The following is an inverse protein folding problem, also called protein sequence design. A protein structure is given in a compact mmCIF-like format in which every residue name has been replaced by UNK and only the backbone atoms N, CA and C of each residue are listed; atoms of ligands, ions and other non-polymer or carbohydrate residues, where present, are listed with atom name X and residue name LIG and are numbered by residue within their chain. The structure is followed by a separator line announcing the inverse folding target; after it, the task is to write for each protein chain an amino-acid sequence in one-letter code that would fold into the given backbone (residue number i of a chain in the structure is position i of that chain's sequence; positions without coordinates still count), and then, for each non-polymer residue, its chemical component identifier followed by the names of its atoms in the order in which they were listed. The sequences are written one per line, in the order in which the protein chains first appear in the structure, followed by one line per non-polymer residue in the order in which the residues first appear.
data_IF_797865280068
#
_entry.id   IF_797865280068
#
_cell.length_a   1.000
_cell.length_b   1.000
_cell.length_c   1.000
_cell.angle_alpha   90.00
_cell.angle_beta   90.00
_cell.angle_gamma   90.00
#
_symmetry.space_group_name_H-M   'P 1'
#
loop_
_entity.id
_entity.type
_entity.pdbx_description
1 polymer ?
#
# COMPACT_ATOMS: atom_id res chain seq x y z
N UNK A 1 -28.04 0.28 -21.93
CA UNK A 1 -26.64 -0.02 -22.89
C UNK A 1 -25.53 0.91 -22.92
N UNK A 2 -25.76 2.02 -22.95
CA UNK A 2 -24.64 2.93 -22.68
C UNK A 2 -24.04 3.08 -21.29
N UNK A 3 -24.57 3.05 -19.85
CA UNK A 3 -24.24 3.48 -18.71
C UNK A 3 -23.45 1.72 -18.54
N UNK A 4 -24.15 0.48 -19.07
CA UNK A 4 -23.73 -0.72 -19.14
C UNK A 4 -21.93 -1.08 -19.48
N UNK A 5 -22.04 -0.48 -20.71
CA UNK A 5 -20.67 -0.53 -21.14
C UNK A 5 -19.83 0.45 -21.22
N UNK A 6 -20.05 1.96 -20.12
CA UNK A 6 -19.08 2.81 -19.34
C UNK A 6 -18.77 1.99 -18.24
N UNK A 7 -19.52 1.66 -17.16
CA UNK A 7 -19.42 0.62 -15.95
C UNK A 7 -18.34 -0.70 -16.97
N UNK A 8 -18.51 -1.39 -17.11
CA UNK A 8 -17.67 -2.32 -17.53
C UNK A 8 -16.58 -2.25 -17.76
N UNK A 9 -16.03 -0.27 -18.75
CA UNK A 9 -15.27 0.04 -19.27
C UNK A 9 -14.27 0.86 -18.32
N UNK A 10 -14.86 1.02 -16.84
CA UNK A 10 -14.28 1.36 -15.60
C UNK A 10 -13.89 0.42 -15.10
N UNK A 11 -14.54 -0.53 -15.07
CA UNK A 11 -13.81 -1.75 -14.15
C UNK A 11 -12.63 -2.44 -14.83
N UNK A 12 -12.62 -2.50 -16.40
CA UNK A 12 -11.95 -3.14 -16.62
C UNK A 12 -10.50 -2.21 -16.84
N UNK A 13 -10.43 -0.89 -16.79
CA UNK A 13 -9.40 0.21 -16.72
C UNK A 13 -8.95 0.60 -15.28
N UNK A 14 -9.77 0.34 -14.65
CA UNK A 14 -9.46 -0.09 -13.02
C UNK A 14 -8.80 -1.79 -12.31
N UNK A 15 -8.87 -2.59 -13.10
CA UNK A 15 -8.32 -3.95 -13.06
C UNK A 15 -7.12 -3.50 -13.32
N UNK A 16 -6.81 -3.14 -14.50
CA UNK A 16 -5.56 -2.65 -15.24
C UNK A 16 -4.29 -2.04 -14.35
N UNK A 17 -5.34 -0.87 -13.93
CA UNK A 17 -4.22 -0.19 -12.56
C UNK A 17 -4.24 -0.58 -11.35
N UNK A 18 -5.14 -1.72 -11.21
CA UNK A 18 -5.29 -2.61 -9.67
C UNK A 18 -4.13 -3.05 -10.04
N UNK A 19 -4.26 -4.01 -10.64
CA UNK A 19 -2.43 -4.70 -11.24
C UNK A 19 -1.14 -4.33 -11.45
N UNK A 20 -1.58 -3.58 -12.07
CA UNK A 20 0.03 -2.76 -12.20
C UNK A 20 0.57 -2.31 -11.11
N UNK A 21 -0.10 -1.52 -9.74
CA UNK A 21 0.21 -1.10 -8.23
C UNK A 21 0.44 -1.90 -7.80
N UNK A 22 -0.59 -2.79 -7.40
CA UNK A 22 -0.92 -4.03 -6.18
C UNK A 22 0.10 -5.32 -6.93
N UNK A 23 0.69 -6.11 -8.34
CA UNK A 23 1.48 -6.81 -8.67
C UNK A 23 0.34 -7.84 -9.24
N UNK A 24 0.51 -8.20 -10.10
CA UNK A 24 -0.32 -10.02 -10.78
C UNK A 24 -0.67 -10.57 -9.75
N UNK A 25 0.47 -10.95 -8.93
CA UNK A 25 0.76 -11.93 -7.88
C UNK A 25 -0.71 -11.59 -6.64
N UNK A 26 -0.47 -10.76 -6.13
CA UNK A 26 -1.64 -10.04 -5.22
C UNK A 26 -2.82 -10.15 -5.69
N UNK A 27 -3.38 -9.70 -7.08
CA UNK A 27 -4.61 -9.61 -7.30
C UNK A 27 -5.02 -10.95 -8.04
N UNK A 28 -4.02 -11.82 -8.83
CA UNK A 28 -4.80 -12.60 -8.35
C UNK A 28 -4.72 -13.91 -7.31
N UNK A 29 -4.08 -13.72 -6.61
CA UNK A 29 -4.45 -14.81 -4.89
C UNK A 29 -6.07 -13.74 -4.32
N UNK A 30 -6.30 -12.53 -4.86
CA UNK A 30 -7.41 -11.94 -4.05
C UNK A 30 -8.46 -12.05 -4.94
N UNK A 31 -8.65 -12.17 -6.26
CA UNK A 31 -9.67 -12.55 -7.67
C UNK A 31 -9.81 -14.24 -7.03
N UNK A 32 -8.47 -14.89 -6.52
CA UNK A 32 -8.96 -16.61 -6.55
C UNK A 32 -10.48 -17.02 -4.67
N UNK A 33 -9.75 -15.94 -3.63
CA UNK A 33 -10.42 -15.96 -3.14
C UNK A 33 -11.74 -15.26 -2.47
N UNK A 34 -12.17 -14.10 -4.03
CA UNK A 34 -13.70 -13.90 -4.21
C UNK A 34 -14.50 -14.79 -4.26
N UNK A 35 -15.49 -14.74 -3.07
CA UNK A 35 -16.84 -15.13 -3.35
C UNK A 35 -18.02 -14.44 -3.57
N UNK A 36 -19.14 -14.59 -3.85
CA UNK A 36 -20.34 -14.22 -4.04
C UNK A 36 -20.83 -13.03 -2.69
N UNK A 37 -20.41 -13.28 -1.72
CA UNK A 37 -20.73 -12.47 -0.54
C UNK A 37 -19.80 -11.06 -0.62
N UNK A 38 -18.42 -11.37 -1.25
CA UNK A 38 -17.51 -10.09 -1.11
C UNK A 38 -17.42 -9.44 -2.67
N UNK A 39 -18.40 -10.40 -3.66
CA UNK A 39 -18.14 -9.96 -5.20
C UNK A 39 -18.55 -8.32 -5.18
N UNK A 40 -19.53 -8.26 -4.85
CA UNK A 40 -20.00 -6.77 -5.37
C UNK A 40 -19.27 -5.59 -4.30
N UNK A 41 -18.41 -5.93 -3.58
CA UNK A 41 -17.67 -4.79 -2.86
C UNK A 41 -16.26 -5.08 -3.49
N UNK A 42 -15.80 -6.34 -4.31
CA UNK A 42 -14.61 -6.21 -4.63
C UNK A 42 -14.70 -5.08 -6.06
N UNK A 43 -15.98 -5.43 -6.54
CA UNK A 43 -16.03 -4.49 -8.13
C UNK A 43 -15.92 -3.28 -7.80
N UNK A 44 -16.75 -2.51 -6.74
CA UNK A 44 -17.45 -1.50 -6.12
C UNK A 44 -15.98 -0.53 -6.51
N UNK A 45 -14.73 -1.26 -5.35
CA UNK A 45 -13.70 -0.71 -5.12
C UNK A 45 -12.73 -0.86 -6.57
N UNK A 46 -12.77 -1.67 -7.65
CA UNK A 46 -12.00 -1.67 -8.19
C UNK A 46 -12.84 -0.40 -9.97
N UNK A 47 -13.94 -0.39 -9.93
CA UNK A 47 -14.59 0.59 -10.36
C UNK A 47 -14.42 1.76 -9.65
N UNK A 48 -14.69 2.01 -8.78
CA UNK A 48 -14.57 3.46 -7.85
C UNK A 48 -13.10 3.85 -7.29
N UNK A 49 -12.50 3.48 -6.87
CA UNK A 49 -11.06 3.50 -6.29
C UNK A 49 -9.79 3.39 -7.79
N UNK A 50 -10.22 2.07 -8.51
CA UNK A 50 -8.98 1.94 -9.16
C UNK A 50 -9.14 3.04 -10.44
N UNK A 51 -10.63 2.32 -11.06
CA UNK A 51 -11.08 3.02 -12.02
C UNK A 51 -11.83 4.39 -11.68
N UNK A 52 -11.89 4.88 -10.82
CA UNK A 52 -12.54 6.66 -10.35
C UNK A 52 -11.60 7.29 -10.28
N UNK A 53 -10.19 6.86 -9.56
CA UNK A 53 -9.30 7.79 -8.98
C UNK A 53 -7.85 7.43 -9.43
N UNK A 54 -7.62 6.42 -9.34
CA UNK A 54 -6.00 6.31 -10.03
C UNK A 54 -5.95 6.32 -10.72
N UNK A 55 -7.06 6.30 -11.94
CA UNK A 55 -7.01 6.37 -13.38
C UNK A 55 -6.69 8.09 -13.73
N UNK A 56 -6.87 9.11 -12.64
CA UNK A 56 -6.87 10.69 -13.27
C UNK A 56 -5.67 10.79 -13.44
N UNK A 57 -5.95 11.79 -14.75
CA UNK A 57 -4.15 11.91 -14.78
C UNK A 57 -3.74 13.53 -14.36
N UNK A 58 -4.64 13.87 -13.09
CA UNK A 58 -3.74 14.72 -12.31
C UNK A 58 -3.13 14.94 -11.58
N UNK A 59 -2.50 13.84 -11.29
CA UNK A 59 -1.70 12.96 -10.22
C UNK A 59 -1.06 11.87 -10.42
N UNK A 60 0.11 12.25 -10.59
CA UNK A 60 1.02 10.30 -10.98
C UNK A 60 0.68 9.19 -10.39
N UNK A 61 1.03 7.83 -10.06
CA UNK A 61 0.77 6.81 -9.40
C UNK A 61 1.79 6.95 -8.28
N UNK A 62 2.97 7.46 -8.40
CA UNK A 62 4.57 7.29 -7.00
C UNK A 62 3.34 8.77 -5.87
N UNK A 63 2.86 9.99 -6.69
CA UNK A 63 2.16 10.87 -5.49
C UNK A 63 0.89 10.50 -4.95
N UNK A 64 0.27 9.70 -5.62
CA UNK A 64 -1.01 8.78 -5.08
C UNK A 64 -0.75 7.74 -3.80
N UNK A 65 0.82 6.96 -4.50
CA UNK A 65 0.79 6.09 -3.71
C UNK A 65 1.63 6.64 -2.30
N UNK A 66 2.42 7.80 -2.45
CA UNK A 66 2.64 8.55 -1.07
C UNK A 66 1.23 9.12 -0.09
N UNK A 67 0.56 9.75 -0.91
CA UNK A 67 -0.68 10.28 -0.25
C UNK A 67 -1.59 8.90 0.13
N UNK A 68 -1.72 7.76 -0.61
CA UNK A 68 -2.24 6.42 0.07
C UNK A 68 -1.61 5.92 1.13
N UNK A 69 -0.51 5.85 1.55
CA UNK A 69 0.67 5.46 2.67
C UNK A 69 0.51 6.46 3.84
N UNK A 70 0.38 7.63 3.35
CA UNK A 70 -0.06 8.78 4.67
C UNK A 70 -1.32 8.48 5.08
N UNK A 71 -2.27 8.73 4.17
CA UNK A 71 -3.64 8.38 4.73
C UNK A 71 -4.08 6.82 5.55
N UNK A 72 -3.24 5.95 5.47
CA UNK A 72 -3.15 4.72 5.77
C UNK A 72 -2.43 4.65 7.06
N UNK A 73 -1.15 5.28 7.19
CA UNK A 73 -0.58 5.53 8.47
C UNK A 73 -1.08 6.33 9.24
N UNK A 74 -1.86 7.39 9.12
CA UNK A 74 -2.56 8.18 9.93
C UNK A 74 -3.97 7.65 10.54
N UNK A 75 -4.59 6.56 9.50
CA UNK A 75 -5.92 5.93 9.83
C UNK A 75 -5.41 4.88 10.98
N UNK A 76 -3.93 4.29 11.02
CA UNK A 76 -3.77 2.82 11.26
C UNK A 76 -4.00 1.70 10.73
N UNK A 77 -4.70 1.98 9.61
CA UNK A 77 -4.77 1.04 9.01
C UNK A 77 -3.36 0.01 8.20
N UNK A 78 -2.77 -1.03 9.26
CA UNK A 78 -2.04 -1.41 9.08
C UNK A 78 -1.64 -2.72 7.96
N UNK A 79 -2.43 -3.12 7.80
CA UNK A 79 -2.50 -4.17 6.46
C UNK A 79 -2.58 -3.97 5.89
N UNK A 80 -3.65 -2.58 5.05
CA UNK A 80 -3.37 -2.05 3.82
C UNK A 80 -2.45 -1.25 3.50
N UNK A 81 -1.81 -0.59 4.57
CA UNK A 81 -0.89 0.32 4.80
C UNK A 81 0.41 -0.71 4.57
N UNK A 82 0.98 -2.06 5.22
CA UNK A 82 1.72 -2.66 4.48
C UNK A 82 1.50 -3.12 2.73
N UNK A 83 0.27 -3.31 2.34
CA UNK A 83 0.18 -3.77 1.02
C UNK A 83 0.61 -2.62 0.22
N UNK A 84 0.09 -1.35 0.82
CA UNK A 84 1.16 0.12 -0.24
C UNK A 84 2.21 0.16 0.09
N UNK A 85 3.03 -0.48 1.31
CA UNK A 85 4.22 0.31 1.25
C UNK A 85 5.04 -0.89 0.23
N UNK A 86 4.79 -2.38 0.25
CA UNK A 86 4.89 -3.14 -1.09
C UNK A 86 5.11 -2.56 -2.92
N UNK A 87 3.42 -2.25 -2.19
CA UNK A 87 3.19 -1.76 -4.10
C UNK A 87 4.26 -0.08 -4.39
N UNK A 88 4.97 0.33 -3.31
CA UNK A 88 5.72 1.42 -3.23
C UNK A 88 6.60 1.06 -4.36
N UNK A 89 7.34 -0.38 -4.75
CA UNK A 89 8.21 -0.91 -5.46
C UNK A 89 7.42 -0.61 -7.03
N UNK A 90 6.03 -0.61 -6.83
CA UNK A 90 5.48 -0.61 -8.56
C UNK A 90 5.07 0.57 -8.69
N UNK A 91 4.89 1.68 -8.29
CA UNK A 91 4.57 2.94 -8.52
C UNK A 91 5.91 3.73 -8.35
N UNK A 92 6.99 3.63 -8.37
CA UNK A 92 8.17 4.68 -7.78
C UNK A 92 8.35 5.49 -7.22
N UNK A 93 7.56 5.43 -5.95
CA UNK A 93 7.57 6.04 -4.44
C UNK A 93 9.06 5.68 -3.83
N UNK A 94 9.40 6.50 -3.94
CA UNK A 94 11.38 6.47 -3.01
C UNK A 94 11.09 5.94 -2.02
N UNK A 95 12.00 5.33 -1.10
CA UNK A 95 12.21 5.21 0.40
C UNK A 95 12.42 6.29 1.10
N UNK A 96 12.91 7.66 0.55
CA UNK A 96 13.43 8.36 0.76
C UNK A 96 11.83 9.02 0.92
N UNK A 97 11.08 8.94 0.13
CA UNK A 97 9.81 9.91 0.04
C UNK A 97 8.95 9.61 0.53
N UNK A 98 8.79 8.38 1.30
CA UNK A 98 8.07 7.31 2.14
C UNK A 98 8.80 8.12 3.62
N UNK A 99 9.82 8.22 3.90
CA UNK A 99 10.15 8.52 4.87
C UNK A 99 9.50 9.95 5.50
N UNK A 100 9.85 10.91 4.18
CA UNK A 100 9.34 12.45 4.14
C UNK A 100 7.75 12.59 4.50
N UNK A 101 7.16 11.49 4.11
CA UNK A 101 5.54 11.24 3.90
C UNK A 101 4.88 11.16 5.55
N UNK A 102 5.63 10.11 6.06
CA UNK A 102 5.70 9.83 7.36
C UNK A 102 6.07 10.98 8.15
N UNK A 103 7.01 11.60 8.29
CA UNK A 103 7.37 12.35 9.13
C UNK A 103 5.98 13.60 9.19
N UNK A 104 5.26 14.09 7.65
CA UNK A 104 4.38 14.63 7.54
C UNK A 104 2.86 13.77 8.24
N UNK A 105 2.67 12.41 8.33
CA UNK A 105 1.80 12.03 9.49
C UNK A 105 2.60 12.19 11.26
N UNK A 106 3.26 12.37 11.35
CA UNK A 106 3.81 12.45 13.21
C UNK A 106 3.49 13.67 13.18
N UNK A 107 3.88 14.97 12.05
CA UNK A 107 3.25 16.28 13.06
C UNK A 107 1.68 16.72 12.29
N UNK A 108 1.03 15.98 11.83
CA UNK A 108 -0.20 15.98 11.07
C UNK A 108 -1.31 14.91 12.08
N UNK A 109 -1.23 14.53 11.91
CA UNK A 109 -1.91 13.01 12.91
C UNK A 109 -1.33 12.17 14.12
N UNK A 110 0.07 12.88 14.82
CA UNK A 110 0.51 12.45 15.99
C UNK A 110 1.79 11.22 15.65
N UNK A 111 2.62 11.60 16.95
CA UNK A 111 3.41 10.67 17.08
C UNK A 111 3.15 8.87 16.95
N UNK A 112 2.30 8.99 18.00
CA UNK A 112 1.62 7.47 17.91
C UNK A 112 1.74 6.76 16.69
N UNK A 113 0.50 7.73 15.79
CA UNK A 113 0.40 6.85 14.60
C UNK A 113 1.35 6.39 13.40
N UNK A 114 2.16 7.44 13.48
CA UNK A 114 3.46 7.98 12.75
C UNK A 114 4.77 6.68 13.37
N UNK A 115 5.01 6.42 14.38
CA UNK A 115 5.75 5.53 14.94
C UNK A 115 5.28 3.85 14.70
N UNK A 116 3.68 3.63 14.96
CA UNK A 116 3.86 2.22 14.58
C UNK A 116 3.94 1.94 12.82
N UNK A 117 3.63 3.19 11.51
CA UNK A 117 4.06 3.10 10.86
C UNK A 117 5.19 2.99 10.49
N UNK A 118 5.94 3.60 10.64
CA UNK A 118 7.48 3.86 10.59
C UNK A 118 8.29 2.31 11.01
N UNK A 119 7.56 1.76 11.81
CA UNK A 119 8.29 0.60 12.38
C UNK A 119 7.85 -0.84 10.88
N UNK A 120 6.46 -0.34 10.99
CA UNK A 120 5.89 -0.99 9.60
C UNK A 120 6.86 -1.01 8.33
N UNK A 121 7.06 0.38 8.12
CA UNK A 121 8.07 0.69 6.92
C UNK A 121 9.25 0.17 6.90
N UNK A 122 9.85 0.23 8.18
CA UNK A 122 11.32 -0.46 8.36
C UNK A 122 11.23 -1.73 7.95
N UNK A 123 10.29 -2.68 8.34
CA UNK A 123 10.45 -4.18 8.03
C UNK A 123 10.25 -4.28 7.11
N UNK A 124 9.69 -3.71 5.76
CA UNK A 124 9.18 -3.90 4.58
C UNK A 124 10.30 -3.45 3.58
N UNK A 125 10.55 -1.91 3.67
CA UNK A 125 11.32 -1.13 3.22
C UNK A 125 13.05 -1.44 3.52
N UNK A 126 13.17 -1.85 4.39
CA UNK A 126 14.67 -2.39 4.41
C UNK A 126 15.57 -3.07 3.65
N UNK A 127 16.67 -2.50 3.26
CA UNK A 127 17.87 -3.39 2.25
C UNK A 127 17.80 -4.39 3.07
N UNK A 128 17.95 -6.09 2.42
CA UNK A 128 18.06 -6.95 3.40
C UNK A 128 19.36 -6.82 4.07
N UNK A 129 19.44 -6.97 5.59
CA UNK A 129 20.35 -6.87 6.21
C UNK A 129 21.68 -7.15 5.81
N UNK A 130 22.85 -6.65 5.55
CA UNK A 130 23.92 -7.13 5.36
C UNK A 130 24.06 -7.63 6.32
N UNK A 131 24.29 -9.41 6.20
CA UNK A 131 24.74 -10.43 7.12
C UNK A 131 25.15 -10.21 8.39
N UNK A 132 24.72 -9.15 9.10
CA UNK A 132 25.31 -9.19 10.30
C UNK A 132 24.35 -10.15 11.57
N UNK A 133 24.94 -10.65 11.92
CA UNK A 133 23.91 -12.04 12.57
C UNK A 133 23.87 -11.03 13.78
N UNK A 134 22.29 -11.52 14.38
CA UNK A 134 21.63 -10.34 15.70
C UNK A 134 22.90 -10.85 17.24
N UNK A 135 23.44 -9.99 17.84
CA UNK A 135 24.04 -9.82 18.52
C UNK A 135 23.78 -10.75 19.83
N UNK A 136 24.74 -11.72 19.82
CA UNK A 136 24.22 -12.64 21.25
C UNK A 136 24.26 -11.85 21.92
N UNK A 137 23.86 -12.40 23.06
CA UNK A 137 23.78 -11.75 24.71
C UNK A 137 24.92 -12.06 25.35
N UNK A 138 25.38 -10.66 25.43
CA UNK A 138 26.84 -11.71 26.62
C UNK A 138 26.73 -12.46 28.12
N UNK A 139 27.41 -13.43 27.65
CA UNK A 139 27.24 -14.89 28.54
C UNK A 139 27.69 -13.89 29.72
N UNK A 140 28.54 -12.55 30.42
CA UNK A 140 29.38 -12.40 31.46
C UNK A 140 28.40 -11.82 32.80
N UNK A 141 27.01 -12.69 32.89
CA UNK A 141 25.96 -12.64 34.26
C UNK A 141 26.01 -13.40 35.10
N UNK A 142 26.50 -14.63 34.92
CA UNK A 142 26.48 -15.83 35.86
C UNK A 142 27.65 -15.87 36.18
N UNK A 143 27.94 -15.36 37.78
CA UNK A 143 28.60 -15.47 39.07
C UNK A 143 27.95 -15.03 40.06
#
# INVERSE_FOLDING_TARGET
MRKEAEVDSRYEEGMRVRRAVLGDAHVDRAEARKTAFDEPFQRFVTETAWGGVWTRPDLDRRTRSLITIAILAALGRHEELALHLRASANTGAAVEEIREALLHVAVYAGVPAANSAVALAKGILAPEADGTPPDEPNKEDRQ
#
